data_IF_958625113700
#
_entry.id   IF_958625113700
#
_cell.length_a   1.000
_cell.length_b   1.000
_cell.length_c   1.000
_cell.angle_alpha   90.00
_cell.angle_beta   90.00
_cell.angle_gamma   90.00
#
_symmetry.space_group_name_H-M   'P 1'
#
loop_
_entity.id
_entity.type
_entity.pdbx_description
1 polymer ?
#
# COMPACT_ATOMS: atom_id res chain seq x y z
N UNK A 1 -0.99 -13.43 -1.90
CA UNK A 1 -1.45 -12.37 -1.97
C UNK A 1 -0.88 -11.53 -2.30
N UNK A 2 0.77 -11.18 -2.85
CA UNK A 2 1.16 -9.79 -3.39
C UNK A 2 0.87 -10.09 -4.49
N UNK A 3 0.89 -11.02 -5.56
CA UNK A 3 0.33 -11.10 -6.97
C UNK A 3 -1.66 -10.84 -6.78
N UNK A 4 -2.46 -10.94 -5.44
CA UNK A 4 -3.93 -10.49 -5.95
C UNK A 4 -3.82 -9.27 -5.51
N UNK A 5 -2.63 -8.65 -4.89
CA UNK A 5 -2.57 -7.31 -4.76
C UNK A 5 -2.44 -6.35 -6.11
N UNK A 6 -1.34 -7.41 -6.66
CA UNK A 6 -1.12 -6.35 -7.78
C UNK A 6 -2.36 -6.53 -9.27
N UNK A 7 -2.80 -7.65 -8.79
CA UNK A 7 -4.01 -7.68 -9.67
C UNK A 7 -5.19 -6.79 -9.53
N UNK A 8 -5.43 -6.49 -8.36
CA UNK A 8 -6.13 -5.29 -8.22
C UNK A 8 -5.93 -3.93 -8.39
N UNK A 9 -4.45 -3.44 -7.82
CA UNK A 9 -4.02 -2.31 -7.34
C UNK A 9 -3.42 -1.99 -8.97
N UNK A 10 -2.52 -2.76 -9.11
CA UNK A 10 -1.86 -2.60 -10.41
C UNK A 10 -1.70 -2.94 -11.79
N UNK A 11 -2.78 -3.43 -12.20
CA UNK A 11 -3.71 -3.93 -13.44
C UNK A 11 -3.61 -3.62 -14.80
N UNK A 12 -3.61 -1.66 -14.40
CA UNK A 12 -3.17 -0.87 -14.93
C UNK A 12 -1.84 -1.25 -15.63
N UNK A 13 -0.60 -0.86 -14.97
CA UNK A 13 0.26 -0.90 -15.44
C UNK A 13 0.87 -2.07 -15.66
N UNK A 14 0.18 -3.33 -15.94
CA UNK A 14 0.44 -4.39 -16.41
C UNK A 14 -0.07 -4.31 -17.66
N UNK A 15 -1.30 -3.16 -17.81
CA UNK A 15 -1.88 -3.91 -19.56
C UNK A 15 -1.52 -2.54 -20.07
N UNK A 16 -0.80 -0.83 -19.71
CA UNK A 16 -0.13 -0.17 -20.39
C UNK A 16 1.46 -0.17 -20.87
N UNK A 17 2.25 -0.83 -20.12
CA UNK A 17 3.67 -1.21 -19.68
C UNK A 17 4.21 -2.58 -19.93
N UNK A 18 3.13 -3.70 -19.48
CA UNK A 18 3.60 -5.04 -19.60
C UNK A 18 4.69 -5.65 -18.30
N UNK A 19 4.53 -5.05 -17.44
CA UNK A 19 4.80 -4.92 -15.75
C UNK A 19 4.05 -4.83 -15.02
N UNK A 20 4.33 -5.93 -13.93
CA UNK A 20 3.12 -5.14 -12.64
C UNK A 20 3.69 -4.46 -11.88
N UNK A 21 5.42 -4.25 -11.52
CA UNK A 21 5.60 -2.65 -10.98
C UNK A 21 6.63 -1.73 -11.66
N UNK A 22 6.44 -0.61 -11.29
CA UNK A 22 7.45 0.20 -11.63
C UNK A 22 9.14 0.48 -11.23
N UNK A 23 9.77 0.46 -11.60
CA UNK A 23 11.17 0.49 -10.81
C UNK A 23 11.46 -0.28 -9.71
N UNK A 24 11.01 -1.54 -9.75
CA UNK A 24 11.08 -2.56 -8.90
C UNK A 24 10.35 -2.28 -7.72
N UNK A 25 9.56 -1.14 -7.58
CA UNK A 25 8.77 -1.22 -6.02
C UNK A 25 7.27 -1.50 -6.57
N UNK A 26 6.45 -2.16 -5.89
CA UNK A 26 4.72 -2.20 -6.65
C UNK A 26 3.98 -0.85 -5.96
N UNK A 27 4.91 0.22 -5.09
CA UNK A 27 3.98 1.11 -5.01
C UNK A 27 4.08 2.63 -5.81
N UNK A 28 5.15 2.40 -6.68
CA UNK A 28 6.09 3.28 -7.77
C UNK A 28 4.50 3.55 -8.52
N UNK A 29 3.81 2.75 -8.43
CA UNK A 29 2.48 2.84 -9.59
C UNK A 29 1.76 4.01 -8.79
N UNK A 30 1.81 4.37 -7.99
CA UNK A 30 0.96 5.65 -7.03
C UNK A 30 1.99 6.36 -7.51
N UNK A 31 3.27 6.83 -6.97
CA UNK A 31 3.58 8.62 -7.01
C UNK A 31 3.83 8.66 -8.51
N UNK A 32 3.96 7.65 -9.72
CA UNK A 32 4.09 7.39 -11.13
C UNK A 32 2.75 7.98 -11.57
N UNK A 33 1.13 7.69 -10.82
CA UNK A 33 0.19 8.20 -11.17
C UNK A 33 -0.57 7.42 -12.54
N UNK A 34 0.15 6.35 -12.49
CA UNK A 34 -0.01 4.95 -12.98
C UNK A 34 -1.42 3.96 -12.38
N UNK A 35 -1.76 4.26 -11.18
CA UNK A 35 -3.12 3.79 -10.42
C UNK A 35 -3.55 5.21 -10.02
N UNK A 36 -4.95 5.28 -9.46
CA UNK A 36 -5.66 6.80 -9.04
C UNK A 36 -5.11 6.31 -7.41
N UNK A 37 -4.60 7.51 -6.59
CA UNK A 37 -4.66 7.49 -5.10
C UNK A 37 -4.83 8.34 -4.64
N UNK A 38 -4.95 8.82 -2.88
CA UNK A 38 -4.86 9.94 -2.08
C UNK A 38 -3.16 9.64 -1.84
N UNK A 39 -2.61 10.72 -1.58
CA UNK A 39 -1.17 10.48 -0.95
C UNK A 39 -1.03 11.25 0.24
N UNK A 40 -0.35 11.35 1.10
CA UNK A 40 0.25 12.17 2.43
C UNK A 40 -0.96 11.78 3.24
N UNK A 41 -1.16 13.79 3.71
CA UNK A 41 -2.26 13.85 4.77
C UNK A 41 -3.65 13.20 4.20
N UNK A 42 -3.74 13.24 3.19
CA UNK A 42 -5.51 12.45 2.90
C UNK A 42 -5.42 11.28 2.60
N UNK A 43 -4.42 10.42 2.55
CA UNK A 43 -4.26 8.91 2.72
C UNK A 43 -4.17 8.71 3.97
N UNK A 44 -4.06 9.31 5.05
CA UNK A 44 -3.76 9.57 6.65
C UNK A 44 -5.15 9.50 6.98
N UNK A 45 -5.65 10.50 6.53
CA UNK A 45 -6.78 10.69 7.10
C UNK A 45 -8.30 9.56 6.22
N UNK A 46 -8.11 9.39 5.44
CA UNK A 46 -9.08 8.02 4.89
C UNK A 46 -8.73 7.03 5.58
N UNK A 47 -7.81 6.37 5.81
CA UNK A 47 -7.01 5.36 6.70
C UNK A 47 -8.21 5.36 8.07
N UNK A 48 -7.44 6.38 8.63
CA UNK A 48 -7.88 6.46 10.03
C UNK A 48 -9.28 6.51 10.23
N UNK A 49 -10.04 6.52 9.31
CA UNK A 49 -11.60 7.04 9.08
C UNK A 49 -11.89 6.01 9.03
N UNK A 50 -11.06 4.49 8.46
CA UNK A 50 -11.52 2.72 8.35
C UNK A 50 -11.61 2.65 10.13
N UNK A 51 -11.19 3.22 10.73
CA UNK A 51 -10.95 2.97 11.76
C UNK A 51 -10.97 1.12 12.38
N UNK A 52 -11.64 0.01 12.00
CA UNK A 52 -11.50 -1.40 11.97
C UNK A 52 -11.57 -1.98 10.94
N UNK A 53 -10.92 -3.12 10.89
CA UNK A 53 -11.45 -3.88 9.48
C UNK A 53 -11.31 -4.89 10.14
N UNK A 54 -12.43 -6.13 9.61
CA UNK A 54 -12.91 -7.49 10.34
C UNK A 54 -11.73 -8.29 9.86
N UNK A 55 -11.06 -8.07 8.65
CA UNK A 55 -9.71 -9.03 8.23
C UNK A 55 -8.97 -7.72 7.43
N UNK A 56 -7.62 -8.07 7.60
CA UNK A 56 -6.52 -7.44 6.95
C UNK A 56 -5.40 -7.71 6.27
N UNK A 57 -4.44 -7.40 5.50
CA UNK A 57 -3.28 -8.32 5.59
C UNK A 57 -2.72 -6.93 5.46
N UNK A 58 -1.02 -7.79 6.08
CA UNK A 58 0.14 -6.83 6.24
C UNK A 58 1.09 -7.48 5.64
N UNK A 59 2.02 -7.12 4.78
CA UNK A 59 3.33 -7.21 4.16
C UNK A 59 4.06 -6.27 3.67
N UNK A 60 5.37 -6.60 3.53
CA UNK A 60 6.59 -5.39 3.34
C UNK A 60 6.87 -5.86 2.19
N UNK A 61 7.04 -4.69 1.50
CA UNK A 61 8.14 -4.59 0.28
C UNK A 61 8.01 -5.24 -0.43
N UNK A 62 9.18 -5.65 -1.13
CA UNK A 62 9.62 -6.75 -2.36
C UNK A 62 10.34 -8.11 -1.62
N UNK A 63 10.86 -7.54 -0.39
CA UNK A 63 11.31 -8.98 0.40
C UNK A 63 10.48 -9.86 0.57
N UNK A 64 11.21 -11.22 -0.01
CA UNK A 64 10.27 -12.37 0.62
C UNK A 64 9.79 -12.77 2.09
N UNK A 65 9.57 -11.21 3.30
CA UNK A 65 9.01 -11.50 4.01
C UNK A 65 7.40 -11.93 3.93
N UNK A 66 6.97 -13.18 4.72
CA UNK A 66 5.77 -13.59 5.41
C UNK A 66 4.75 -12.70 4.63
N UNK A 67 3.22 -12.95 4.52
CA UNK A 67 2.12 -12.37 4.86
C UNK A 67 1.47 -12.55 6.16
N UNK A 68 1.36 -11.32 6.51
CA UNK A 68 0.55 -11.39 8.12
C UNK A 68 -0.84 -10.96 7.78
N UNK A 69 -1.67 -12.27 8.18
CA UNK A 69 -3.13 -12.63 8.28
C UNK A 69 -3.49 -11.47 9.66
N UNK A 70 -4.23 -10.33 9.75
CA UNK A 70 -4.90 -9.79 10.57
C UNK A 70 -6.28 -9.31 11.30
N UNK A 71 -6.73 -9.39 11.62
CA UNK A 71 -8.01 -9.46 12.32
C UNK A 71 -8.23 -8.40 13.99
N UNK A 72 -9.78 -7.54 13.00
CA UNK A 72 -9.78 -6.00 14.26
C UNK A 72 -8.98 -4.86 14.02
N UNK A 73 -8.58 -4.34 15.17
CA UNK A 73 -7.88 -3.00 15.09
C UNK A 73 -6.71 -2.18 13.81
N UNK A 74 -7.22 -1.24 12.84
CA UNK A 74 -5.65 -1.38 12.67
C UNK A 74 -4.93 -0.42 13.02
N UNK A 75 -3.60 -0.98 12.65
CA UNK A 75 -2.17 -0.09 13.47
C UNK A 75 -2.69 1.30 12.96
N UNK A 76 -2.05 2.09 13.73
CA UNK A 76 -2.26 3.43 13.86
C UNK A 76 -1.24 3.77 12.67
N UNK A 77 -1.36 4.87 11.90
CA UNK A 77 -0.39 5.77 11.58
C UNK A 77 0.94 6.02 12.35
N UNK A 78 0.90 6.35 12.90
CA UNK A 78 2.11 6.16 13.96
C UNK A 78 2.91 5.27 14.34
N UNK A 79 2.21 3.80 14.41
CA UNK A 79 2.79 2.55 14.62
C UNK A 79 3.58 1.82 13.34
N UNK A 80 2.86 2.41 12.05
CA UNK A 80 2.97 1.97 10.75
C UNK A 80 4.85 2.71 10.53
N UNK A 81 4.69 4.05 10.85
CA UNK A 81 5.84 4.89 10.48
C UNK A 81 6.82 4.52 11.39
N UNK A 82 6.75 4.31 13.00
CA UNK A 82 7.53 3.65 14.03
C UNK A 82 7.81 2.19 13.24
N UNK A 83 7.40 1.64 13.09
CA UNK A 83 8.10 0.17 12.52
C UNK A 83 8.88 -0.02 11.47
N UNK A 84 8.10 0.99 10.11
CA UNK A 84 9.08 1.49 8.96
C UNK A 84 10.90 1.92 9.14
N UNK A 85 10.91 3.12 10.29
CA UNK A 85 11.90 3.63 10.74
C UNK A 85 12.92 2.82 11.67
N UNK A 86 12.27 1.78 12.49
CA UNK A 86 12.95 0.85 13.44
C UNK A 86 13.82 -0.29 12.49
N UNK A 87 13.00 -0.90 11.42
CA UNK A 87 13.66 -1.70 10.84
C UNK A 87 14.82 -1.86 10.31
N UNK A 88 15.92 -0.77 10.55
CA UNK A 88 17.39 -0.84 10.04
C UNK A 88 17.88 -1.09 8.99
N UNK A 89 16.71 -1.28 7.91
CA UNK A 89 16.86 -1.44 6.46
C UNK A 89 15.48 -0.80 5.85
N UNK A 90 15.78 0.08 4.38
CA UNK A 90 14.75 0.61 4.06
C UNK A 90 13.48 -0.65 3.11
N UNK A 91 12.39 -0.27 4.26
CA UNK A 91 11.50 -0.91 3.65
C UNK A 91 9.47 -0.73 3.53
N UNK A 92 9.14 -0.89 3.17
CA UNK A 92 7.65 -0.24 2.36
C UNK A 92 6.80 -1.33 3.46
N UNK A 93 5.50 -0.57 3.84
CA UNK A 93 4.60 -1.83 4.64
C UNK A 93 3.46 -1.49 4.03
N UNK A 94 2.76 -2.26 3.81
CA UNK A 94 1.38 -2.27 2.89
C UNK A 94 0.34 -3.18 3.61
N UNK A 95 -0.35 -2.57 3.92
CA UNK A 95 -2.38 -2.73 4.65
C UNK A 95 -3.02 -2.75 3.92
N UNK A 96 -3.70 -3.99 3.22
CA UNK A 96 -4.46 -4.30 2.31
C UNK A 96 -5.98 -4.95 3.26
N UNK A 97 -7.27 -4.61 2.92
CA UNK A 97 -8.38 -5.18 3.63
C UNK A 97 -8.56 -6.72 2.95
N UNK A 98 -8.77 -7.99 3.86
CA UNK A 98 -8.69 -8.63 3.16
C UNK A 98 -9.73 -9.36 1.67
N UNK A 99 -10.37 -8.57 1.36
CA UNK A 99 -11.57 -8.97 0.64
C UNK A 99 -10.35 -7.93 -1.08
N UNK A 100 -9.74 -6.97 -0.35
CA UNK A 100 -8.74 -6.32 -1.38
C UNK A 100 -9.82 -5.07 -1.71
N UNK A 101 -11.07 -4.54 -0.99
CA UNK A 101 -11.43 -3.59 -1.07
C UNK A 101 -10.90 -1.77 -1.19
N UNK A 102 -9.48 -1.85 -0.51
CA UNK A 102 -8.65 -0.85 -0.40
C UNK A 102 -7.05 -1.25 0.40
N UNK A 103 -6.53 -0.56 -0.25
CA UNK A 103 -4.92 -0.56 0.24
C UNK A 103 -4.19 0.69 0.88
N UNK A 104 -3.20 0.51 2.10
CA UNK A 104 -2.40 1.95 2.08
C UNK A 104 -1.39 1.39 2.34
N UNK A 105 -0.45 1.79 1.79
CA UNK A 105 1.11 1.86 1.87
C UNK A 105 1.40 2.83 2.45
N UNK A 106 2.49 2.60 3.56
CA UNK A 106 3.45 3.16 4.34
C UNK A 106 4.96 3.23 3.37
N UNK A 107 5.34 4.23 3.22
CA UNK A 107 7.15 4.21 2.17
C UNK A 107 7.98 4.70 3.34
N UNK A 108 9.56 4.03 3.25
CA UNK A 108 10.23 4.24 3.83
C UNK A 108 11.23 5.57 3.26
N UNK A 109 10.37 6.08 2.09
CA UNK A 109 11.13 7.52 1.27
C UNK A 109 10.01 8.79 1.79
N UNK A 110 8.61 8.51 2.85
CA UNK A 110 7.88 9.60 3.03
C UNK A 110 8.42 10.46 4.11
N UNK A 111 9.56 10.25 4.51
CA UNK A 111 10.16 11.38 5.39
C UNK A 111 11.63 11.63 4.70
N UNK A 112 12.06 11.09 4.14
CA UNK A 112 13.53 11.71 3.46
C UNK A 112 12.51 12.28 1.97
N UNK A 113 11.76 12.03 1.40
CA UNK A 113 11.52 12.86 0.01
C UNK A 113 10.34 13.20 -0.41
N UNK A 114 9.43 12.96 0.62
CA UNK A 114 7.47 13.51 0.52
C UNK A 114 6.98 12.52 -0.01
N UNK A 115 7.25 11.20 -0.43
CA UNK A 115 6.41 10.25 -1.27
C UNK A 115 5.81 8.95 -0.42
N UNK A 116 4.81 9.42 -0.57
CA UNK A 116 3.78 8.46 0.41
C UNK A 116 3.22 9.21 1.78
N UNK A 117 2.58 8.10 2.16
CA UNK A 117 1.74 7.12 2.40
C UNK A 117 0.89 7.19 1.23
N UNK A 118 0.49 6.28 0.63
CA UNK A 118 -0.45 5.93 -0.55
C UNK A 118 -1.56 5.59 -0.19
N UNK A 119 -2.73 6.04 -0.21
CA UNK A 119 -4.50 5.14 -0.05
C UNK A 119 -4.81 5.10 -1.34
N UNK A 120 -5.25 3.75 -1.74
CA UNK A 120 -6.10 3.80 -2.77
C UNK A 120 -7.49 2.32 -2.15
N UNK A 121 -8.82 3.25 -2.83
CA UNK A 121 -9.57 1.96 -3.32
C UNK A 121 -9.52 0.71 -4.89
N UNK A 122 -10.06 0.02 -4.58
CA UNK A 122 -9.92 -0.59 -5.72
C UNK A 122 -10.90 -0.38 -6.57
N UNK A 123 -12.37 0.10 -6.60
CA UNK A 123 -12.61 0.40 -7.67
C UNK A 123 -12.48 1.74 -8.47
N UNK A 124 -11.78 2.11 -7.62
CA UNK A 124 -11.12 3.23 -8.99
C UNK A 124 -9.89 2.55 -9.77
N UNK A 125 -10.05 1.68 -10.18
CA UNK A 125 -9.67 0.94 -11.19
C UNK A 125 -10.16 0.00 -11.96
N UNK A 126 -11.38 -0.26 -11.77
CA UNK A 126 -12.21 -1.18 -12.26
C UNK A 126 -12.82 -0.49 -13.77
N UNK A 127 -12.54 0.59 -13.59
CA UNK A 127 -13.09 1.27 -14.89
C UNK A 127 -12.17 2.06 -15.46
N UNK A 128 -10.73 1.55 -15.73
CA UNK A 128 -9.70 2.59 -16.18
C UNK A 128 -9.51 1.01 -17.63
#
# INVERSE_FOLDING_TARGET
MRLHWRRVFAAHNLRAKGKWVHGDFAWHIFSHGHARCLRGARAEEEYTRLKNAEEYYVFVGEVALGVLKCLGRLPSVEKARTFIAGAGIPIDMYITQANFEWTMVFTHEQQSMGLGPYFSFADWHELE
#
